data_IF_222953473455
#
_entry.id   IF_222953473455
#
_cell.length_a   1.000
_cell.length_b   1.000
_cell.length_c   1.000
_cell.angle_alpha   90.00
_cell.angle_beta   90.00
_cell.angle_gamma   90.00
#
_symmetry.space_group_name_H-M   'P 1'
#
loop_
_entity.id
_entity.type
_entity.pdbx_description
1 polymer ?
#
# COMPACT_ATOMS: atom_id res chain seq x y z
N UNK A 1 5.68 16.34 -9.77
CA UNK A 1 5.98 14.82 -8.55
C UNK A 1 6.00 13.44 -9.67
N UNK A 2 5.13 13.59 -10.78
CA UNK A 2 5.04 12.95 -11.43
C UNK A 2 6.48 12.21 -12.84
N UNK A 3 7.24 13.31 -12.89
CA UNK A 3 7.87 13.35 -13.75
C UNK A 3 9.41 12.37 -12.47
N UNK A 4 9.52 13.21 -11.30
CA UNK A 4 10.50 12.57 -10.50
C UNK A 4 10.23 11.24 -10.23
N UNK A 5 8.76 10.99 -10.20
CA UNK A 5 8.57 9.04 -9.79
C UNK A 5 9.41 8.45 -11.09
N UNK A 6 9.05 8.65 -12.20
CA UNK A 6 9.61 8.05 -13.80
C UNK A 6 11.09 8.26 -13.90
N UNK A 7 11.94 9.74 -13.13
CA UNK A 7 12.76 9.50 -13.00
C UNK A 7 13.90 8.78 -12.10
N UNK A 8 13.03 8.39 -11.18
CA UNK A 8 13.59 7.36 -9.83
C UNK A 8 13.38 6.16 -10.78
N UNK A 9 12.49 5.46 -11.15
CA UNK A 9 12.34 4.37 -11.97
C UNK A 9 13.45 4.38 -13.02
N UNK A 10 14.06 5.08 -13.27
CA UNK A 10 15.15 4.79 -14.70
C UNK A 10 16.77 5.27 -13.86
N UNK A 11 16.79 5.45 -12.47
CA UNK A 11 18.01 6.28 -12.08
C UNK A 11 17.68 5.48 -10.39
N UNK A 12 17.23 5.57 -9.88
CA UNK A 12 17.35 5.11 -8.42
C UNK A 12 16.46 3.49 -8.39
N UNK A 13 17.97 2.89 -8.43
CA UNK A 13 18.24 1.38 -8.35
C UNK A 13 18.44 0.73 -7.34
N UNK A 14 18.22 1.14 -5.90
CA UNK A 14 18.61 0.70 -4.63
C UNK A 14 18.34 -1.26 -4.43
N UNK A 15 19.20 -1.85 -4.23
CA UNK A 15 18.74 -3.26 -4.11
C UNK A 15 17.43 -3.60 -2.90
N UNK A 16 17.73 -2.80 -1.83
CA UNK A 16 16.41 -2.95 -0.96
C UNK A 16 15.00 -2.21 -1.55
N UNK A 17 14.80 -2.19 -2.12
CA UNK A 17 13.61 -1.75 -3.25
C UNK A 17 12.65 -3.31 -3.49
N UNK A 18 13.73 -4.24 -3.92
CA UNK A 18 12.91 -5.65 -4.00
C UNK A 18 12.27 -6.06 -2.78
N UNK A 19 13.15 -5.76 -1.60
CA UNK A 19 12.62 -6.35 -0.13
C UNK A 19 11.03 -4.95 0.10
N UNK A 20 10.91 -3.82 -0.74
CA UNK A 20 10.08 -3.71 -0.43
C UNK A 20 8.76 -3.51 -0.95
N UNK A 21 8.91 -4.23 -2.14
CA UNK A 21 8.09 -4.33 -2.76
C UNK A 21 6.82 -5.97 -2.72
N UNK A 22 8.10 -7.01 -2.17
CA UNK A 22 7.82 -8.18 -1.71
C UNK A 22 6.87 -8.65 -0.37
N UNK A 23 5.78 -8.66 -0.65
CA UNK A 23 4.52 -8.47 0.42
C UNK A 23 5.06 -10.09 1.46
N UNK A 24 6.29 -10.17 1.24
CA UNK A 24 6.85 -11.85 2.15
C UNK A 24 8.15 -11.19 2.83
N UNK A 25 8.94 -10.31 1.78
CA UNK A 25 10.01 -10.28 2.49
C UNK A 25 10.20 -8.89 3.51
N UNK A 26 9.40 -7.79 2.68
CA UNK A 26 9.33 -6.70 3.93
C UNK A 26 8.53 -6.53 5.32
N UNK A 27 8.00 -8.04 5.35
CA UNK A 27 7.63 -8.30 6.80
C UNK A 27 8.63 -8.46 7.71
N UNK A 28 9.60 -9.78 7.43
CA UNK A 28 11.23 -9.89 7.78
C UNK A 28 11.84 -8.52 7.95
N UNK A 29 11.74 -7.92 6.99
CA UNK A 29 12.57 -6.71 7.29
C UNK A 29 11.85 -5.88 8.28
N UNK A 30 10.74 -5.23 8.50
CA UNK A 30 9.79 -4.51 9.42
C UNK A 30 10.23 -4.97 10.73
N UNK A 31 10.02 -6.50 10.79
CA UNK A 31 10.13 -7.44 11.89
C UNK A 31 11.44 -7.05 12.94
N UNK A 32 12.56 -7.03 11.80
CA UNK A 32 13.82 -6.86 12.36
C UNK A 32 14.28 -5.23 12.55
N UNK A 33 13.09 -3.85 11.70
CA UNK A 33 13.35 -2.68 12.16
C UNK A 33 12.94 -2.00 12.99
N UNK A 34 11.41 -2.82 13.17
CA UNK A 34 10.20 -1.95 14.24
C UNK A 34 9.97 -3.24 15.07
N UNK A 35 8.82 -3.14 15.60
CA UNK A 35 8.36 -4.51 16.09
C UNK A 35 7.38 -4.91 15.17
N UNK A 36 7.35 -6.62 15.85
CA UNK A 36 6.49 -7.52 14.73
C UNK A 36 4.91 -6.98 15.08
N UNK A 37 4.37 -6.21 16.19
CA UNK A 37 3.14 -6.16 16.66
C UNK A 37 2.41 -5.70 15.43
N UNK A 38 3.19 -4.88 14.45
CA UNK A 38 2.43 -3.87 13.60
C UNK A 38 2.30 -5.32 12.42
N UNK A 39 2.83 -6.09 12.07
CA UNK A 39 2.60 -6.98 11.29
C UNK A 39 1.18 -7.32 10.87
N UNK A 40 0.59 -7.99 10.06
CA UNK A 40 -0.70 -8.35 9.70
C UNK A 40 -0.56 -9.63 10.19
N UNK A 41 -1.39 -10.59 10.77
CA UNK A 41 -0.47 -12.29 10.67
C UNK A 41 -0.91 -12.82 9.41
N UNK A 42 0.21 -13.66 9.15
CA UNK A 42 0.48 -14.38 7.90
C UNK A 42 -0.03 -15.81 8.16
N UNK A 43 -1.30 -16.72 7.81
CA UNK A 43 -1.41 -18.21 7.95
C UNK A 43 -0.62 -18.85 7.02
N UNK A 44 -0.54 -18.42 5.57
CA UNK A 44 0.05 -19.35 4.69
C UNK A 44 1.28 -18.47 3.78
N UNK A 45 2.36 -19.15 2.83
CA UNK A 45 2.81 -18.64 1.67
C UNK A 45 2.71 -20.02 0.88
N UNK A 46 2.32 -19.82 -0.60
CA UNK A 46 2.43 -20.65 -1.46
C UNK A 46 3.00 -20.37 -2.41
N UNK A 47 3.03 -21.26 -3.40
CA UNK A 47 3.67 -21.35 -4.86
C UNK A 47 2.86 -21.28 -5.78
N UNK A 48 1.75 -22.16 -5.37
CA UNK A 48 0.35 -22.18 -6.37
C UNK A 48 -0.71 -22.27 -5.51
N UNK A 49 -2.27 -21.61 -6.56
CA UNK A 49 -3.19 -21.98 -5.62
C UNK A 49 -3.49 -23.13 -5.03
N UNK A 50 -2.95 -24.43 -5.91
CA UNK A 50 -3.32 -25.77 -5.53
C UNK A 50 -2.49 -26.27 -4.34
N UNK A 51 -1.26 -25.52 -3.91
CA UNK A 51 -1.17 -25.83 -2.52
C UNK A 51 -1.54 -25.29 -1.13
N UNK A 52 -2.82 -24.72 -1.27
CA UNK A 52 -3.63 -24.09 -0.35
C UNK A 52 -4.41 -24.97 0.50
N UNK A 53 -4.34 -25.45 1.37
CA UNK A 53 -5.15 -26.44 2.31
C UNK A 53 -5.79 -25.77 3.41
N UNK A 54 -7.13 -25.19 2.24
CA UNK A 54 -8.20 -24.69 2.88
C UNK A 54 -9.17 -25.18 4.21
N UNK A 55 -8.84 -26.55 4.87
CA UNK A 55 -9.49 -26.53 5.60
C UNK A 55 -8.73 -26.36 6.97
N UNK A 56 -7.09 -25.98 7.01
CA UNK A 56 -6.04 -25.37 7.90
C UNK A 56 -6.64 -23.67 8.02
N UNK A 57 -7.21 -23.32 7.27
CA UNK A 57 -7.12 -21.39 7.26
C UNK A 57 -8.87 -21.53 8.04
N UNK A 58 -8.54 -19.97 8.73
CA UNK A 58 -9.84 -19.61 9.34
C UNK A 58 -10.77 -19.71 8.42
N UNK A 59 -12.31 -19.18 8.96
CA UNK A 59 -13.44 -18.75 8.38
C UNK A 59 -13.33 -17.73 7.23
N UNK A 60 -12.18 -16.85 8.05
CA UNK A 60 -12.52 -15.69 6.99
C UNK A 60 -10.98 -14.99 6.83
N UNK A 61 -10.38 -14.51 5.74
CA UNK A 61 -8.96 -14.40 5.43
C UNK A 61 -8.46 -13.29 3.84
N UNK A 62 -7.44 -13.19 3.89
CA UNK A 62 -7.30 -12.34 2.57
C UNK A 62 -6.07 -13.12 1.90
N UNK A 63 -6.56 -13.30 0.49
CA UNK A 63 -5.58 -14.16 -0.66
C UNK A 63 -4.81 -12.52 -1.87
N UNK A 64 -3.75 -13.02 -1.35
CA UNK A 64 -2.70 -12.18 -2.66
C UNK A 64 -1.44 -12.42 -3.18
N UNK A 65 -1.18 -11.67 -4.36
CA UNK A 65 0.22 -12.04 -4.70
C UNK A 65 1.35 -11.43 -3.58
N UNK A 66 2.61 -12.21 -3.69
CA UNK A 66 3.62 -11.26 -2.70
C UNK A 66 3.87 -9.88 -4.08
N UNK A 67 4.00 -10.13 -5.17
CA UNK A 67 5.03 -9.31 -6.41
C UNK A 67 4.05 -8.18 -6.49
N UNK A 68 2.78 -8.14 -6.90
CA UNK A 68 2.24 -7.66 -7.50
C UNK A 68 1.22 -6.50 -7.14
N UNK A 69 0.53 -5.61 -7.27
CA UNK A 69 -0.85 -4.94 -7.25
C UNK A 69 -1.86 -5.27 -7.58
N UNK A 70 -3.19 -5.28 -6.88
CA UNK A 70 -4.99 -5.80 -7.30
C UNK A 70 -4.85 -7.14 -7.44
N UNK A 71 -3.95 -7.73 -7.29
CA UNK A 71 -4.98 -9.89 -6.99
C UNK A 71 -5.33 -10.03 -5.55
N UNK A 72 -5.59 -9.14 -5.04
CA UNK A 72 -6.41 -9.20 -3.67
C UNK A 72 -7.64 -9.86 -3.71
N UNK A 73 -7.99 -11.01 -3.15
CA UNK A 73 -9.35 -11.68 -2.93
C UNK A 73 -9.12 -11.47 -0.90
N UNK A 74 -10.65 -10.78 -1.33
CA UNK A 74 -10.99 -11.22 0.65
C UNK A 74 -12.11 -12.05 0.42
N UNK A 75 -11.98 -12.98 1.13
CA UNK A 75 -12.97 -14.53 2.02
C UNK A 75 -13.14 -13.64 2.95
N UNK A 76 -14.57 -13.83 3.48
CA UNK A 76 -15.64 -13.27 4.54
C UNK A 76 -15.74 -14.68 5.33
N UNK A 77 -16.18 -15.53 4.31
CA UNK A 77 -16.55 -17.03 4.88
C UNK A 77 -15.94 -17.66 3.76
N UNK A 78 -14.92 -18.85 4.03
CA UNK A 78 -14.42 -19.85 2.86
C UNK A 78 -15.87 -20.93 2.91
N UNK A 79 -16.63 -20.95 2.94
CA UNK A 79 -17.61 -21.73 2.64
C UNK A 79 -18.40 -21.32 1.31
N UNK A 80 -18.50 -20.12 1.46
CA UNK A 80 -18.80 -19.03 0.06
C UNK A 80 -17.91 -18.88 -0.99
N UNK A 81 -16.46 -19.04 -0.73
CA UNK A 81 -15.60 -18.84 -1.37
C UNK A 81 -15.86 -19.41 -3.09
N UNK A 82 -15.45 -19.04 -4.27
CA UNK A 82 -15.84 -19.20 -5.50
C UNK A 82 -14.09 -19.44 -5.98
N UNK A 83 -14.06 -20.65 -5.57
CA UNK A 83 -12.79 -21.42 -5.49
C UNK A 83 -12.36 -21.26 -7.23
N UNK A 84 -13.50 -21.55 -8.28
CA UNK A 84 -12.45 -21.82 -9.38
C UNK A 84 -12.34 -20.11 -9.96
N UNK A 85 -12.73 -19.13 -9.72
CA UNK A 85 -12.60 -17.67 -9.93
C UNK A 85 -12.05 -17.40 -9.30
N UNK A 86 -11.09 -17.50 -8.01
CA UNK A 86 -10.35 -17.52 -7.18
C UNK A 86 -9.31 -18.25 -7.58
N UNK A 87 -9.19 -19.22 -7.81
CA UNK A 87 -7.76 -19.67 -8.91
C UNK A 87 -7.72 -19.19 -9.71
N UNK A 88 -8.86 -18.81 -10.66
CA UNK A 88 -8.53 -18.40 -11.90
C UNK A 88 -7.55 -16.84 -11.88
N UNK A 89 -7.72 -16.15 -10.53
CA UNK A 89 -7.29 -14.23 -10.84
C UNK A 89 -6.04 -14.46 -10.13
N UNK A 90 -5.44 -15.74 -9.13
CA UNK A 90 -4.22 -15.88 -8.64
C UNK A 90 -3.24 -16.17 -9.58
N UNK A 91 -4.01 -17.59 -10.37
CA UNK A 91 -3.12 -18.26 -11.54
C UNK A 91 -3.04 -17.26 -12.29
N UNK A 92 -3.79 -16.13 -12.50
CA UNK A 92 -3.06 -15.39 -14.04
C UNK A 92 -2.92 -13.90 -13.15
N UNK A 93 -2.43 -13.66 -11.88
CA UNK A 93 -1.58 -13.11 -11.43
C UNK A 93 -0.46 -13.27 -11.11
N UNK A 94 -0.21 -14.44 -10.56
CA UNK A 94 1.44 -15.49 -10.37
C UNK A 94 1.96 -15.59 -12.15
N UNK A 95 1.54 -15.08 -13.25
CA UNK A 95 2.23 -15.23 -14.17
C UNK A 95 2.58 -13.86 -14.68
N UNK A 96 1.94 -12.74 -14.02
CA UNK A 96 2.44 -11.23 -14.81
C UNK A 96 4.12 -11.22 -14.01
N UNK A 97 4.62 -10.29 -14.82
CA UNK A 97 6.12 -9.92 -14.76
C UNK A 97 5.71 -8.15 -14.38
N UNK A 98 5.48 -8.14 -13.23
CA UNK A 98 4.69 -6.49 -12.43
C UNK A 98 5.93 -5.69 -12.97
N UNK A 99 7.07 -5.82 -12.96
CA UNK A 99 7.83 -4.85 -14.28
C UNK A 99 8.18 -4.36 -15.39
N UNK A 100 7.41 -5.91 -15.96
CA UNK A 100 7.77 -5.61 -17.43
C UNK A 100 6.11 -4.50 -17.75
N UNK A 101 5.28 -4.21 -17.10
CA UNK A 101 3.90 -3.75 -17.26
C UNK A 101 4.41 -2.49 -16.57
N UNK A 102 4.68 -1.51 -15.74
CA UNK A 102 5.23 -0.30 -15.00
C UNK A 102 6.42 0.20 -15.16
N UNK A 103 7.65 -0.68 -15.55
CA UNK A 103 9.02 -0.50 -15.70
C UNK A 103 9.76 -0.12 -14.06
N UNK A 104 8.68 -0.29 -13.47
CA UNK A 104 8.84 -0.19 -11.77
C UNK A 104 10.08 -1.44 -11.23
N UNK A 105 11.53 -0.30 -11.26
CA UNK A 105 12.69 -1.37 -10.64
C UNK A 105 12.36 -1.85 -9.36
N UNK A 106 11.59 -1.91 -8.27
CA UNK A 106 11.51 -2.52 -7.53
C UNK A 106 10.94 -3.91 -7.59
N UNK A 107 10.04 -4.38 -8.18
CA UNK A 107 9.46 -5.42 -8.85
C UNK A 107 10.13 -6.34 -9.54
N UNK A 108 11.33 -5.60 -10.28
CA UNK A 108 12.62 -6.91 -11.49
C UNK A 108 13.11 -7.77 -10.20
N UNK A 109 12.85 -9.24 -10.83
CA UNK A 109 13.18 -10.29 -10.05
C UNK A 109 12.80 -10.62 -8.92
N UNK A 110 11.56 -10.27 -8.41
CA UNK A 110 10.56 -11.08 -7.31
C UNK A 110 10.21 -12.07 -7.44
N UNK A 111 10.42 -13.29 -7.07
CA UNK A 111 9.50 -14.57 -7.50
C UNK A 111 8.08 -14.51 -6.68
N UNK A 112 7.38 -14.66 -7.98
CA UNK A 112 5.94 -14.72 -7.55
C UNK A 112 5.29 -15.66 -6.48
N UNK A 113 4.50 -15.62 -5.71
CA UNK A 113 3.72 -16.16 -4.68
C UNK A 113 2.25 -15.65 -4.12
N UNK A 114 1.83 -16.74 -3.46
CA UNK A 114 0.46 -16.20 -2.44
C UNK A 114 0.86 -16.28 -1.27
N UNK A 115 0.26 -15.20 -0.50
CA UNK A 115 0.32 -15.07 0.54
C UNK A 115 -1.03 -15.11 1.32
N UNK A 116 -1.62 -15.61 2.10
CA UNK A 116 -2.65 -15.76 3.35
C UNK A 116 -2.54 -15.05 4.06
N UNK A 117 -3.07 -14.13 4.54
CA UNK A 117 -3.05 -13.08 5.34
C UNK A 117 -4.68 -12.83 6.83
N UNK A 118 -4.62 -12.92 7.28
CA UNK A 118 -5.24 -12.31 8.52
C UNK A 118 -6.63 -11.04 7.58
N UNK A 119 -7.85 -11.18 8.00
CA UNK A 119 -8.86 -10.67 7.52
C UNK A 119 -8.84 -9.40 8.56
N UNK A 120 -8.55 -8.53 8.54
CA UNK A 120 -8.38 -7.21 9.40
C UNK A 120 -9.93 -6.67 9.01
N UNK A 121 -10.65 -6.71 10.45
CA UNK A 121 -12.01 -5.44 10.60
C UNK A 121 -11.95 -5.13 12.12
N UNK A 122 -12.76 -3.65 12.15
CA UNK A 122 -12.64 -2.70 12.71
C UNK A 122 -14.41 -3.34 13.79
N UNK A 123 -14.37 -2.85 15.11
CA UNK A 123 -15.42 -3.01 15.85
C UNK A 123 -16.86 -3.05 15.59
N UNK A 124 -17.15 -2.60 14.30
CA UNK A 124 -18.04 -2.35 13.48
C UNK A 124 -18.58 -3.39 12.70
N UNK A 125 -17.11 -4.29 12.34
CA UNK A 125 -17.41 -5.38 11.65
C UNK A 125 -16.63 -4.79 9.92
N UNK A 126 -16.57 -3.15 9.93
CA UNK A 126 -16.25 -2.90 8.58
C UNK A 126 -14.66 -2.91 8.16
N UNK A 127 -14.26 -3.16 6.68
CA UNK A 127 -12.97 -2.87 6.35
C UNK A 127 -11.86 -1.59 7.08
N UNK A 128 -11.19 -1.54 7.46
CA UNK A 128 -10.79 -0.16 8.07
C UNK A 128 -9.87 0.36 7.41
N UNK A 129 -10.13 1.82 7.52
CA UNK A 129 -9.70 2.70 6.88
C UNK A 129 -8.13 2.83 6.27
N UNK A 130 -7.69 2.79 5.48
CA UNK A 130 -6.33 2.59 4.91
C UNK A 130 -5.84 4.02 4.72
N UNK A 131 -4.43 4.20 5.55
CA UNK A 131 -3.72 5.84 5.78
C UNK A 131 -2.84 5.78 5.01
N UNK A 132 -2.58 6.53 4.35
CA UNK A 132 -1.34 6.76 3.16
C UNK A 132 -0.52 7.52 3.78
N UNK A 133 0.60 7.20 4.39
CA UNK A 133 1.37 8.34 4.57
C UNK A 133 2.76 8.64 3.91
N UNK A 134 2.42 9.82 2.94
CA UNK A 134 3.52 10.15 1.68
C UNK A 134 4.67 10.81 2.48
N UNK A 135 5.70 10.53 1.87
CA UNK A 135 7.27 10.69 2.71
C UNK A 135 7.95 11.21 1.94
N UNK A 136 9.01 12.49 1.89
CA UNK A 136 9.63 13.22 0.83
C UNK A 136 11.04 13.17 1.51
N UNK A 137 12.00 12.49 0.92
CA UNK A 137 13.32 12.48 1.43
C UNK A 137 13.49 12.19 3.11
N UNK A 138 12.86 11.05 3.12
CA UNK A 138 12.15 10.18 4.11
C UNK A 138 11.86 10.66 5.59
N UNK A 139 11.05 11.83 5.17
CA UNK A 139 10.25 12.49 6.08
C UNK A 139 8.86 12.32 5.60
N UNK A 140 7.82 12.12 6.68
CA UNK A 140 6.42 12.51 6.24
C UNK A 140 5.84 13.28 5.98
N UNK A 141 5.41 14.35 5.37
CA UNK A 141 4.36 15.27 4.96
C UNK A 141 3.36 15.36 4.91
N UNK A 142 2.75 14.30 4.04
CA UNK A 142 0.94 14.22 3.99
C UNK A 142 0.49 12.49 4.25
N UNK A 143 -0.64 12.58 5.01
CA UNK A 143 -1.33 11.34 4.94
C UNK A 143 -2.90 11.28 3.97
N UNK A 144 -2.91 10.35 3.35
CA UNK A 144 -4.13 10.45 2.60
C UNK A 144 -5.46 9.23 2.94
N UNK A 145 -6.03 9.46 3.40
CA UNK A 145 -6.99 8.43 4.06
C UNK A 145 -8.35 8.45 2.63
N UNK A 146 -8.55 6.82 2.38
CA UNK A 146 -9.50 7.12 0.96
C UNK A 146 -10.59 6.58 1.55
N UNK A 147 -11.53 6.82 1.06
CA UNK A 147 -13.42 6.40 1.56
C UNK A 147 -13.87 5.65 -0.02
N UNK A 148 -14.65 4.92 0.38
CA UNK A 148 -15.92 4.01 -0.58
C UNK A 148 -14.99 3.46 -0.88
N UNK A 149 -13.81 2.73 -1.02
CA UNK A 149 -12.52 2.07 -1.63
C UNK A 149 -13.07 1.00 -2.17
N UNK A 150 -13.85 0.33 -1.70
CA UNK A 150 -14.65 -1.19 -1.62
C UNK A 150 -16.12 -1.15 -1.87
N UNK A 151 -16.56 0.16 -1.94
CA UNK A 151 -18.32 -0.06 -2.19
C UNK A 151 -18.08 -0.27 -3.29
N UNK A 152 -19.54 -1.44 -3.29
CA UNK A 152 -20.39 -1.37 -5.01
C UNK A 152 -21.58 -0.40 -5.13
N UNK A 153 -21.64 0.17 -4.16
CA UNK A 153 -22.90 1.08 -4.28
C UNK A 153 -22.79 2.80 -5.06
N UNK A 154 -21.98 2.75 -6.11
CA UNK A 154 -22.13 3.74 -7.11
C UNK A 154 -22.13 4.76 -5.97
N UNK A 155 -21.06 4.79 -4.76
CA UNK A 155 -20.63 6.16 -4.00
C UNK A 155 -19.50 6.32 -4.92
N UNK A 156 -18.93 7.43 -5.22
CA UNK A 156 -17.92 8.68 -5.40
C UNK A 156 -16.91 7.90 -4.60
N UNK A 157 -15.30 7.82 -5.04
CA UNK A 157 -14.20 7.49 -4.64
C UNK A 157 -13.93 8.49 -3.78
N UNK A 158 -13.84 9.03 -2.27
CA UNK A 158 -13.08 10.69 -2.41
C UNK A 158 -11.46 10.33 -1.38
N UNK A 159 -10.76 10.98 -1.92
CA UNK A 159 -9.81 10.80 -0.73
C UNK A 159 -9.27 12.62 0.42
N UNK A 160 -8.87 12.27 1.26
CA UNK A 160 -9.03 13.05 1.89
C UNK A 160 -7.46 13.34 2.61
N UNK A 161 -6.89 14.49 2.18
CA UNK A 161 -5.01 14.64 2.47
C UNK A 161 -5.19 15.83 3.38
N UNK A 162 -4.29 14.83 4.32
CA UNK A 162 -3.81 16.00 6.23
C UNK A 162 -2.30 16.30 6.13
N UNK A 163 -1.97 16.87 6.98
CA UNK A 163 -0.91 17.43 6.84
C UNK A 163 -0.59 16.85 8.19
N UNK A 164 0.72 16.56 8.63
CA UNK A 164 1.40 15.82 9.72
C UNK A 164 0.50 16.34 11.32
N UNK A 165 0.13 17.69 11.44
CA UNK A 165 -0.67 18.60 11.93
C UNK A 165 -1.88 18.26 12.30
N UNK A 166 -2.74 17.13 11.14
CA UNK A 166 -3.69 16.57 10.99
C UNK A 166 -4.47 17.88 10.43
N UNK A 167 -4.02 18.93 9.85
CA UNK A 167 -4.62 19.82 9.28
C UNK A 167 -5.15 19.65 7.40
N UNK A 168 -6.50 19.30 7.41
CA UNK A 168 -6.81 19.12 6.15
C UNK A 168 -5.85 20.64 5.01
N UNK A 169 -5.88 19.65 3.73
CA UNK A 169 -5.13 19.92 2.46
C UNK A 169 -6.31 20.08 1.29
N UNK A 170 -6.67 21.09 0.24
CA UNK A 170 -7.56 20.91 -0.78
C UNK A 170 -6.23 20.54 -1.88
N UNK A 171 -6.55 19.11 -1.84
CA UNK A 171 -5.99 18.60 -2.97
C UNK A 171 -5.83 16.97 -3.03
N UNK A 172 -5.98 16.00 -4.02
CA UNK A 172 -5.92 14.80 -4.67
C UNK A 172 -4.47 14.40 -4.59
N UNK A 173 -4.15 13.07 -4.65
CA UNK A 173 -2.73 12.47 -5.53
C UNK A 173 -3.00 12.11 -6.46
N UNK A 174 -4.71 11.70 -6.98
CA UNK A 174 -4.60 11.07 -7.79
C UNK A 174 -5.96 11.61 -8.51
N UNK A 175 -6.17 12.27 -9.50
CA UNK A 175 -7.35 12.52 -10.60
C UNK A 175 -8.97 11.62 -10.21
N UNK A 176 -8.42 10.57 -10.29
CA UNK A 176 -9.58 9.79 -10.12
C UNK A 176 -10.18 9.37 -9.21
N UNK A 177 -9.83 10.08 -8.20
CA UNK A 177 -10.38 10.40 -6.39
C UNK A 177 -10.97 11.90 -6.79
N UNK A 178 -11.89 12.24 -6.27
CA UNK A 178 -12.43 13.41 -5.72
C UNK A 178 -12.00 13.66 -4.50
N UNK A 179 -12.18 14.86 -4.23
CA UNK A 179 -11.34 15.35 -2.69
C UNK A 179 -12.68 15.51 -1.81
N UNK A 180 -12.56 14.72 -1.00
CA UNK A 180 -13.06 14.67 0.56
C UNK A 180 -13.90 15.59 0.75
N UNK A 181 -15.17 16.57 0.77
CA UNK A 181 -16.00 17.77 1.61
C UNK A 181 -16.25 17.62 2.83
N UNK A 182 -15.84 16.73 3.49
CA UNK A 182 -15.45 16.29 5.24
C UNK A 182 -14.14 16.32 5.90
N UNK A 183 -14.43 16.40 6.75
CA UNK A 183 -12.55 16.04 7.70
C UNK A 183 -12.96 15.01 8.79
N UNK A 184 -11.96 14.53 8.65
CA UNK A 184 -12.14 13.15 9.37
C UNK A 184 -11.28 13.18 11.08
N UNK A 185 -11.49 12.68 12.13
CA UNK A 185 -11.16 12.81 13.00
C UNK A 185 -9.95 12.51 13.14
N UNK A 186 -8.78 13.40 13.90
CA UNK A 186 -7.43 12.80 14.08
C UNK A 186 -7.39 11.63 14.78
N UNK A 187 -6.69 10.90 14.37
CA UNK A 187 -6.32 9.31 14.51
C UNK A 187 -5.57 9.38 15.90
N UNK A 188 -5.62 8.94 16.93
CA UNK A 188 -5.08 8.61 18.00
C UNK A 188 -3.81 8.29 18.40
N UNK A 189 -3.69 7.87 17.12
CA UNK A 189 -2.12 6.69 16.45
C UNK A 189 -1.25 7.51 15.57
N UNK A 190 -2.04 8.84 15.20
CA UNK A 190 -1.15 9.18 13.91
C UNK A 190 0.50 9.33 15.04
N UNK A 191 0.46 10.12 15.76
CA UNK A 191 2.09 10.42 15.78
C UNK A 191 3.02 8.25 15.57
N UNK A 192 2.12 7.81 16.14
CA UNK A 192 2.66 6.38 16.09
C UNK A 192 3.31 6.12 14.34
N UNK A 193 2.31 6.12 13.96
CA UNK A 193 2.19 6.21 12.50
C UNK A 193 3.02 7.07 11.92
N UNK A 194 3.45 8.39 11.90
CA UNK A 194 4.31 9.03 11.63
C UNK A 194 6.08 8.61 12.30
N UNK A 195 6.10 8.30 13.38
CA UNK A 195 7.07 7.46 13.52
C UNK A 195 8.17 6.55 13.09
N UNK A 196 6.29 5.43 12.35
CA UNK A 196 6.85 4.47 11.86
C UNK A 196 7.30 4.71 10.69
N UNK A 197 6.27 5.32 10.31
CA UNK A 197 6.58 6.54 8.55
C UNK A 197 8.04 6.70 8.45
N UNK A 198 8.89 7.35 9.32
CA UNK A 198 9.73 8.12 9.20
C UNK A 198 11.03 7.18 9.37
N UNK A 199 10.85 5.75 9.94
CA UNK A 199 11.51 5.02 10.11
C UNK A 199 11.78 4.07 8.81
N UNK A 200 10.86 3.93 8.15
CA UNK A 200 10.43 3.08 6.97
C UNK A 200 11.64 4.15 5.90
N UNK A 201 10.58 5.02 5.72
CA UNK A 201 11.27 5.95 4.49
C UNK A 201 12.68 6.48 4.68
N UNK A 202 13.30 6.14 5.37
CA UNK A 202 14.49 6.45 5.83
C UNK A 202 15.21 6.12 4.56
N UNK A 203 16.14 7.24 4.23
CA UNK A 203 17.12 6.86 2.66
C UNK A 203 16.13 6.69 1.79
N UNK A 204 15.13 7.37 1.63
CA UNK A 204 14.25 7.36 -0.13
C UNK A 204 13.71 8.48 -0.60
N UNK A 205 14.07 9.01 -1.64
CA UNK A 205 13.66 10.42 -2.08
C UNK A 205 12.45 10.69 -1.87
N UNK A 206 11.45 9.41 -2.13
CA UNK A 206 9.80 9.43 -2.43
C UNK A 206 9.62 8.42 -1.67
N UNK A 207 8.41 7.92 -0.79
CA UNK A 207 7.55 6.39 -0.75
C UNK A 207 6.29 7.18 0.28
N UNK A 208 5.72 6.43 -0.12
CA UNK A 208 3.85 6.32 0.23
C UNK A 208 4.18 4.68 1.17
N UNK A 209 3.79 5.02 2.67
CA UNK A 209 3.79 4.03 3.53
C UNK A 209 2.15 4.01 4.37
N UNK A 210 1.48 2.42 4.09
CA UNK A 210 0.11 2.18 4.01
C UNK A 210 -0.05 1.55 5.44
N UNK A 211 -1.14 2.31 6.06
CA UNK A 211 -1.63 1.26 7.23
C UNK A 211 -2.84 1.61 7.55
N UNK A 212 -2.89 0.66 8.66
CA UNK A 212 -4.37 0.48 8.92
C UNK A 212 -4.69 0.62 10.63
N UNK A 213 -5.50 0.90 11.03
CA UNK A 213 -5.94 1.03 12.33
C UNK A 213 -6.69 0.34 12.63
N UNK A 214 -6.97 -0.67 13.53
CA UNK A 214 -7.83 -1.05 13.90
C UNK A 214 -8.29 -1.32 15.43
N UNK A 215 -9.05 -0.91 16.11
CA UNK A 215 -9.15 -1.07 17.58
C UNK A 215 -7.89 -0.72 18.39
N UNK A 216 -7.43 0.71 17.63
CA UNK A 216 -6.54 1.95 18.39
C UNK A 216 -5.08 1.01 18.45
N UNK A 217 -4.87 0.15 16.94
CA UNK A 217 -3.62 -0.70 17.11
C UNK A 217 -3.67 -0.44 15.52
N UNK A 218 -1.59 0.22 15.53
CA UNK A 218 -1.38 0.65 14.03
C UNK A 218 -0.53 -0.70 13.40
N UNK A 219 -1.85 -1.21 12.06
CA UNK A 219 -0.90 -2.42 11.09
C UNK A 219 -0.21 -2.33 9.97
N UNK A 220 0.69 -2.84 9.54
CA UNK A 220 1.52 -2.18 8.65
C UNK A 220 0.90 -2.65 7.28
N UNK A 221 0.34 -2.26 6.25
CA UNK A 221 -0.19 -2.63 4.58
C UNK A 221 0.77 -2.78 3.85
N UNK A 222 1.40 -1.72 3.25
CA UNK A 222 2.51 -1.66 2.44
C UNK A 222 3.09 -0.50 2.45
N UNK A 223 5.00 -0.62 1.73
CA UNK A 223 5.80 0.32 1.11
C UNK A 223 5.61 0.42 -0.41
N UNK A 224 5.17 1.72 -0.66
CA UNK A 224 4.90 1.94 -2.26
C UNK A 224 5.59 3.30 -2.41
N UNK A 225 6.48 2.48 -3.59
CA UNK A 225 7.90 3.66 -4.35
C UNK A 225 7.49 4.47 -5.22
N UNK A 226 6.67 3.77 -6.16
CA UNK A 226 6.59 4.11 -7.10
C UNK A 226 4.90 4.77 -7.25
N UNK A 227 4.03 5.75 -6.66
CA UNK A 227 3.02 6.01 -6.78
C UNK A 227 2.35 5.98 -7.87
N UNK A 228 1.47 5.27 -8.31
CA UNK A 228 0.64 5.12 -9.50
C UNK A 228 1.68 5.28 -10.80
N UNK A 229 2.83 4.05 -10.37
CA UNK A 229 3.56 3.99 -10.97
C UNK A 229 4.02 5.73 -12.08
N UNK A 230 3.76 6.60 -11.24
CA UNK A 230 4.51 8.01 -12.05
C UNK A 230 3.34 8.29 -13.11
N UNK A 231 2.33 8.10 -13.07
CA UNK A 231 1.09 7.86 -14.00
C UNK A 231 -0.24 8.75 -13.81
N UNK A 232 -0.46 9.37 -12.43
CA UNK A 232 -1.65 9.74 -12.00
C UNK A 232 -1.35 11.33 -12.21
N UNK A 233 -2.41 12.25 -12.74
CA UNK A 233 -2.37 13.53 -12.25
C UNK A 233 -2.87 14.18 -10.75
N UNK A 234 -2.50 15.20 -9.90
CA UNK A 234 -3.14 15.99 -9.12
C UNK A 234 -3.91 16.13 -9.61
N UNK A 235 -5.25 16.65 -8.36
CA UNK A 235 -5.85 17.91 -8.15
C UNK A 235 -6.04 18.56 -7.07
N UNK A 236 -5.34 20.15 -7.49
CA UNK A 236 -5.21 20.49 -8.78
C UNK A 236 -4.12 20.38 -9.00
N UNK A 237 -4.01 20.54 -10.62
CA UNK A 237 -2.84 19.85 -11.33
C UNK A 237 -1.58 20.88 -11.13
N UNK A 238 -1.27 21.92 -10.44
CA UNK A 238 -0.60 23.13 -9.92
C UNK A 238 0.21 22.37 -8.64
N UNK A 239 -0.46 21.01 -8.13
CA UNK A 239 -0.15 20.17 -6.96
C UNK A 239 1.11 19.49 -7.32
N UNK A 240 1.02 18.99 -8.61
CA UNK A 240 2.42 17.95 -8.85
C UNK A 240 3.76 18.60 -8.95
N UNK A 241 3.51 20.13 -9.52
CA UNK A 241 4.56 20.49 -9.24
C UNK A 241 5.11 21.03 -8.27
N UNK A 242 4.77 21.44 -7.28
CA UNK A 242 4.95 21.50 -5.62
C UNK A 242 5.33 20.44 -5.24
N UNK A 243 4.62 19.13 -4.79
CA UNK A 243 4.90 17.82 -4.54
C UNK A 243 6.53 17.36 -5.05
N UNK A 244 6.62 17.40 -6.44
CA UNK A 244 7.92 17.47 -7.50
C UNK A 244 9.21 18.19 -6.46
N UNK A 245 8.84 19.62 -6.36
CA UNK A 245 9.72 20.42 -5.94
C UNK A 245 10.45 20.00 -4.39
N UNK A 246 9.67 18.76 -3.57
CA UNK A 246 9.79 18.22 -2.20
C UNK A 246 10.48 17.05 -2.71
N UNK A 247 10.81 16.51 -3.50
CA UNK A 247 11.93 15.22 -4.21
C UNK A 247 12.73 16.25 -4.43
N UNK A 248 14.20 15.57 -3.57
CA UNK A 248 15.42 16.20 -3.51
C UNK A 248 16.46 14.25 -4.65
N UNK A 249 15.93 14.83 -6.13
CA UNK A 249 17.22 13.87 -6.71
C UNK A 249 18.65 14.31 -6.39
N UNK A 250 19.18 13.20 -5.90
CA UNK A 250 20.70 13.35 -6.21
C UNK A 250 21.05 13.27 -8.19
N UNK A 251 21.55 14.22 -8.21
CA UNK A 251 22.06 14.34 -9.14
C UNK A 251 23.50 13.95 -8.91
N UNK A 252 23.79 12.79 -9.23
CA UNK A 252 25.28 12.13 -9.69
C UNK A 252 25.99 12.70 -10.69
N UNK A 253 27.13 13.76 -10.27
CA UNK A 253 28.23 14.72 -10.87
C UNK A 253 29.12 13.89 -11.03
#
# INVERSE_FOLDING_TARGET
FNEKIQWMKLNDHEFKYHIFADKIAVKKYISKKLNSNILIRTYGVYNSYDDINFDELPDSFVLKCSHDSGSVVICEDKRQLNHEKTKKKLNRALKRNQYLQGREWAYKGIRPKIICEELLRDEDGELPKDYKVYCFNGNPKYIAVFYNRFHRGGAEHVEGVYDTEWTKQEFSFDWNWGIADFTENRPEKLEEMLKYARCLSRGMMQSRIDFYLVNNRVYFGEITLYTVGGFSGTVPDDMDEKLGKMIRTQTYE
#
